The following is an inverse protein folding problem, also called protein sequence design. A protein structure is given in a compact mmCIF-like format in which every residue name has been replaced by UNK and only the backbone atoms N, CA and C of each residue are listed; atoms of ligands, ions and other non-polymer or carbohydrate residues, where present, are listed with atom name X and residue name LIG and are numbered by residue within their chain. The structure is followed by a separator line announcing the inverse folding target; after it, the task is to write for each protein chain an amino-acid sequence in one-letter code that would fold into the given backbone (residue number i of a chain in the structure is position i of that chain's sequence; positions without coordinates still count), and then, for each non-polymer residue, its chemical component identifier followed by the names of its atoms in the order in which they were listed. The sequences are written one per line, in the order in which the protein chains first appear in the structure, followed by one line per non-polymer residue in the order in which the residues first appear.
data_IF_284227891365
#
_entry.id   IF_284227891365
#
_cell.length_a   1.000
_cell.length_b   1.000
_cell.length_c   1.000
_cell.angle_alpha   90.00
_cell.angle_beta   90.00
_cell.angle_gamma   90.00
#
_symmetry.space_group_name_H-M   'P 1'
#
loop_
_entity.id
_entity.type
_entity.pdbx_description
1 polymer ?
#
# COMPACT_ATOMS: atom_id res chain seq x y z
N UNK A 1 -9.68 -24.18 -4.14
CA UNK A 1 -10.14 -24.07 -2.94
C UNK A 1 -9.20 -23.54 -2.67
N UNK A 2 -8.14 -23.90 -2.22
CA UNK A 2 -6.54 -23.60 -1.54
C UNK A 2 -6.44 -22.36 -1.58
N UNK A 3 -6.12 -22.07 -2.87
CA UNK A 3 -5.61 -20.92 -3.92
C UNK A 3 -6.57 -19.80 -3.19
N UNK A 4 -7.67 -19.61 -2.82
CA UNK A 4 -8.17 -18.19 -2.52
C UNK A 4 -8.10 -18.61 -1.06
N UNK A 5 -7.15 -19.33 0.16
CA UNK A 5 -7.12 -18.90 1.48
C UNK A 5 -5.90 -18.49 1.09
N UNK A 6 -5.19 -19.43 0.42
CA UNK A 6 -3.56 -18.34 0.23
C UNK A 6 -3.77 -16.41 -0.30
N UNK A 7 -4.31 -16.70 -1.20
CA UNK A 7 -4.32 -15.27 -1.97
C UNK A 7 -4.65 -14.64 -0.70
N UNK A 8 -5.79 -14.71 0.52
CA UNK A 8 -6.60 -13.91 1.02
C UNK A 8 -5.71 -13.51 2.24
N UNK A 9 -4.98 -14.68 2.66
CA UNK A 9 -3.51 -14.87 3.60
C UNK A 9 -2.73 -13.69 3.28
N UNK A 10 -2.43 -13.80 1.91
CA UNK A 10 -1.03 -12.59 1.56
C UNK A 10 -1.93 -11.54 1.37
N UNK A 11 -2.78 -11.63 1.02
CA UNK A 11 -3.72 -10.12 0.91
C UNK A 11 -3.93 -9.50 1.90
N UNK A 12 -4.47 -10.24 3.49
CA UNK A 12 -4.55 -8.86 4.29
C UNK A 12 -2.84 -8.98 5.08
N UNK A 13 -2.18 -10.12 4.83
CA UNK A 13 -0.99 -10.19 5.82
C UNK A 13 0.14 -9.17 5.88
N UNK A 14 -0.20 -9.05 3.92
CA UNK A 14 0.66 -7.75 3.46
C UNK A 14 0.49 -6.55 3.39
N UNK A 15 -0.93 -6.09 4.10
CA UNK A 15 -1.46 -5.43 4.85
C UNK A 15 -0.23 -3.72 5.08
N UNK A 16 0.14 -2.52 4.45
CA UNK A 16 0.84 -1.44 4.86
C UNK A 16 0.20 -0.16 4.62
N UNK A 17 0.17 0.33 5.40
CA UNK A 17 -0.55 1.70 5.25
C UNK A 17 0.72 3.26 4.83
N UNK A 18 0.22 4.00 4.30
CA UNK A 18 0.79 5.45 3.50
C UNK A 18 0.41 6.85 3.81
N UNK A 19 1.53 7.23 4.04
CA UNK A 19 1.28 8.54 4.74
C UNK A 19 1.20 9.71 3.74
N UNK A 20 0.70 10.89 4.04
CA UNK A 20 1.10 12.11 3.18
C UNK A 20 0.91 12.97 4.53
N UNK A 21 2.05 13.83 4.68
CA UNK A 21 1.70 14.74 5.91
C UNK A 21 1.55 14.07 6.97
N UNK A 22 1.91 13.55 7.64
CA UNK A 22 1.82 12.22 8.54
C UNK A 22 0.22 11.70 8.96
N UNK A 23 -0.54 12.03 7.80
CA UNK A 23 -1.87 11.52 7.99
C UNK A 23 -2.43 10.24 6.63
N UNK A 24 -2.89 9.09 7.45
CA UNK A 24 -2.80 7.87 6.82
C UNK A 24 -3.36 7.71 5.53
N UNK A 25 -3.52 7.85 4.28
CA UNK A 25 -4.16 8.51 3.31
C UNK A 25 -4.36 7.34 2.15
N UNK A 26 -3.39 5.80 2.36
CA UNK A 26 -3.56 5.15 1.51
C UNK A 26 -3.47 3.31 2.39
N UNK A 27 -3.57 2.84 1.44
CA UNK A 27 -2.70 1.49 2.23
C UNK A 27 -2.36 0.14 0.95
N UNK A 28 -1.80 -0.89 1.23
CA UNK A 28 -1.19 -1.35 -0.04
C UNK A 28 -1.36 -2.55 0.47
N UNK A 29 -1.34 -3.64 -0.78
CA UNK A 29 -1.52 -5.21 -0.21
C UNK A 29 -0.23 -5.61 -1.60
N UNK A 30 0.32 -6.37 -1.27
CA UNK A 30 0.96 -7.53 -2.23
C UNK A 30 0.73 -8.49 -2.05
N UNK A 31 0.45 -9.43 -3.38
CA UNK A 31 0.01 -10.77 -4.09
C UNK A 31 0.79 -11.36 -5.03
N UNK A 32 1.50 -12.60 -4.79
CA UNK A 32 2.22 -13.23 -6.03
C UNK A 32 3.41 -11.80 -6.99
N UNK A 33 3.50 -10.62 -6.07
CA UNK A 33 4.27 -9.57 -6.77
C UNK A 33 3.47 -8.82 -7.36
N UNK A 34 2.13 -8.81 -7.42
CA UNK A 34 1.17 -7.76 -7.79
C UNK A 34 0.78 -6.53 -6.63
N UNK A 35 1.30 -5.69 -6.69
CA UNK A 35 1.23 -4.03 -6.25
C UNK A 35 0.15 -3.90 -5.82
N UNK A 36 -0.99 -3.87 -4.70
CA UNK A 36 -2.47 -3.20 -4.68
C UNK A 36 -2.48 -1.78 -3.82
N UNK A 37 -2.68 -0.70 -4.41
CA UNK A 37 -2.57 0.51 -3.79
C UNK A 37 -4.59 1.23 -3.85
N UNK A 38 -4.97 1.10 -2.33
CA UNK A 38 -6.29 1.40 -2.42
C UNK A 38 -6.12 2.54 -1.19
N UNK A 39 -6.56 3.39 -1.76
CA UNK A 39 -6.68 4.56 -0.99
C UNK A 39 -7.92 4.54 0.01
N UNK A 40 -7.66 5.60 1.52
CA UNK A 40 -8.49 5.34 2.57
C UNK A 40 -9.25 6.01 1.88
N UNK A 41 -10.71 5.52 3.01
CA UNK A 41 -11.70 6.01 3.14
C UNK A 41 -11.81 6.91 3.77
N UNK A 42 -12.55 8.15 3.07
CA UNK A 42 -12.48 9.93 3.57
C UNK A 42 -12.05 10.57 3.23
N UNK A 43 -10.30 10.01 3.04
CA UNK A 43 -9.59 11.12 2.65
C UNK A 43 -9.12 11.56 1.14
N UNK A 44 -8.32 12.05 1.09
CA UNK A 44 -8.17 13.24 -0.33
C UNK A 44 -8.27 11.58 -1.53
N UNK A 45 -7.59 10.43 -1.25
CA UNK A 45 -7.39 9.19 -1.62
C UNK A 45 -8.75 8.19 -1.87
N UNK A 46 -9.78 9.14 -1.24
CA UNK A 46 -10.77 8.26 -1.02
C UNK A 46 -11.68 7.61 -2.26
N UNK A 47 -11.19 6.35 -2.97
CA UNK A 47 -11.79 5.74 -4.28
C UNK A 47 -10.62 5.16 -5.05
N UNK A 48 -10.02 5.28 -4.27
CA UNK A 48 -8.40 4.96 -5.82
C UNK A 48 -8.49 3.87 -5.64
N UNK A 49 -7.84 3.17 -6.76
CA UNK A 49 -7.97 1.45 -6.76
C UNK A 49 -6.53 1.65 -8.15
N UNK A 50 -5.32 1.13 -7.63
CA UNK A 50 -4.38 1.07 -8.43
C UNK A 50 -3.67 -0.33 -8.47
N UNK A 51 -3.17 -0.84 -9.60
CA UNK A 51 -2.56 -1.76 -9.55
C UNK A 51 -1.58 -1.93 -10.35
N UNK A 52 -0.27 -2.00 -9.80
CA UNK A 52 1.00 -2.26 -10.35
C UNK A 52 1.74 -3.71 -10.31
N UNK A 53 2.37 -3.66 -11.72
CA UNK A 53 3.20 -5.27 -11.73
C UNK A 53 4.67 -5.49 -11.59
N UNK A 54 4.81 -4.45 -10.95
CA UNK A 54 6.44 -4.22 -10.16
C UNK A 54 6.66 -3.41 -9.16
N UNK A 55 7.61 -3.84 -8.13
CA UNK A 55 7.84 -2.92 -7.07
C UNK A 55 8.42 -1.67 -7.81
N UNK A 56 9.25 -1.75 -8.60
CA UNK A 56 9.74 -0.33 -9.40
C UNK A 56 8.71 0.41 -9.76
N UNK A 57 7.16 0.28 -10.35
CA UNK A 57 6.41 1.11 -11.10
C UNK A 57 5.78 1.68 -9.71
N UNK A 58 5.75 0.30 -8.64
CA UNK A 58 4.49 1.10 -7.40
C UNK A 58 5.72 2.14 -6.94
N UNK A 59 7.36 2.00 -6.21
CA UNK A 59 8.10 2.79 -5.78
C UNK A 59 8.32 4.14 -6.49
N UNK A 60 8.05 4.49 -7.76
CA UNK A 60 7.94 5.40 -8.45
C UNK A 60 6.45 6.19 -8.17
N UNK A 61 5.76 5.71 -8.20
CA UNK A 61 4.06 6.26 -8.35
C UNK A 61 4.36 6.71 -6.61
N UNK A 62 4.45 5.87 -5.72
CA UNK A 62 4.66 6.48 -4.07
C UNK A 62 5.65 7.74 -4.17
N UNK A 63 6.47 7.73 -4.80
CA UNK A 63 7.67 8.73 -4.60
C UNK A 63 7.32 10.05 -5.48
N UNK A 64 6.51 9.90 -6.48
CA UNK A 64 6.21 10.81 -7.62
C UNK A 64 4.72 11.69 -6.66
N UNK A 65 4.37 10.80 -5.40
CA UNK A 65 2.52 11.93 -4.62
C UNK A 65 3.34 11.45 -3.37
N UNK A 66 5.02 11.91 -2.70
CA UNK A 66 5.28 11.48 -1.95
C UNK A 66 5.09 11.30 -0.95
N UNK A 67 4.28 9.98 -1.26
CA UNK A 67 3.50 9.19 -0.31
C UNK A 67 5.14 8.41 0.64
N UNK A 68 5.05 7.96 2.06
CA UNK A 68 5.56 7.58 2.99
C UNK A 68 5.32 6.29 3.43
N UNK A 69 5.65 4.95 3.87
CA UNK A 69 5.47 3.79 4.27
C UNK A 69 5.79 3.94 5.49
N UNK A 70 4.48 3.02 6.50
CA UNK A 70 4.26 2.93 7.82
C UNK A 70 5.74 3.04 8.18
N UNK A 71 6.81 2.13 7.63
CA UNK A 71 8.11 1.35 7.98
C UNK A 71 8.84 2.67 8.19
N UNK A 72 9.11 3.39 7.18
CA UNK A 72 9.73 4.88 7.14
C UNK A 72 9.34 5.38 8.38
N UNK A 73 8.41 5.80 8.78
CA UNK A 73 7.93 6.17 9.95
C UNK A 73 8.09 6.40 11.05
N UNK A 74 7.97 4.57 11.47
CA UNK A 74 8.39 3.79 12.45
C UNK A 74 10.06 4.09 13.02
N UNK A 75 11.08 4.09 11.87
CA UNK A 75 12.33 4.21 11.61
C UNK A 75 12.54 5.70 12.58
N UNK A 76 11.75 6.42 12.27
CA UNK A 76 12.19 8.27 12.68
C UNK A 76 12.31 8.61 14.07
N UNK A 77 10.87 7.63 14.89
CA UNK A 77 10.99 7.76 16.22
C UNK A 77 12.21 7.67 17.63
N UNK A 78 13.67 7.82 17.00
CA UNK A 78 14.48 7.69 17.57
C UNK A 78 15.34 8.89 18.00
#
# INVERSE_FOLDING_TARGET
MKDKKAFLNQYFGTKRYLYQDDKRVAHMHIVNGVYYLHGHHKMKWSGIKLTFNSEQEFMNYIQQHELNLEEDKQLTLF
#
